data_IF_988275363882
#
_entry.id   IF_988275363882
#
_cell.length_a   1.000
_cell.length_b   1.000
_cell.length_c   1.000
_cell.angle_alpha   90.00
_cell.angle_beta   90.00
_cell.angle_gamma   90.00
#
_symmetry.space_group_name_H-M   'P 1'
#
loop_
_entity.id
_entity.type
_entity.pdbx_description
1 polymer ?
#
# COMPACT_ATOMS: atom_id res chain seq x y z
N UNK A 1 -37.47 -33.52 -0.94
CA UNK A 1 -36.38 -34.03 -1.07
C UNK A 1 -35.67 -33.34 -1.74
N UNK A 2 -36.48 -32.26 -2.89
CA UNK A 2 -35.64 -31.29 -3.34
C UNK A 2 -34.77 -30.11 -2.07
N UNK A 3 -35.78 -30.21 -1.31
CA UNK A 3 -35.53 -28.89 -0.03
C UNK A 3 -34.16 -29.52 0.70
N UNK A 4 -33.82 -30.11 0.40
CA UNK A 4 -32.70 -31.13 1.25
C UNK A 4 -31.10 -31.22 0.40
N UNK A 5 -31.44 -30.86 -1.01
CA UNK A 5 -30.53 -30.47 -2.23
C UNK A 5 -30.23 -29.32 -1.94
N UNK A 6 -31.16 -28.30 -2.51
CA UNK A 6 -31.33 -26.99 -2.18
C UNK A 6 -30.38 -26.86 -0.76
N UNK A 7 -30.62 -27.15 0.30
CA UNK A 7 -29.88 -26.57 1.52
C UNK A 7 -28.23 -27.51 1.34
N UNK A 8 -28.19 -28.49 0.49
CA UNK A 8 -26.64 -28.27 0.74
C UNK A 8 -26.09 -27.50 -0.37
N UNK A 9 -26.87 -27.25 -1.59
CA UNK A 9 -26.25 -26.08 -2.78
C UNK A 9 -25.86 -25.09 -1.56
N UNK A 10 -26.92 -24.58 -1.21
CA UNK A 10 -26.88 -23.00 -0.34
C UNK A 10 -25.79 -23.22 0.53
N UNK A 11 -25.47 -24.40 1.14
CA UNK A 11 -24.43 -24.46 2.32
C UNK A 11 -22.85 -24.73 1.38
N UNK A 12 -23.25 -25.40 0.38
CA UNK A 12 -21.54 -25.56 -0.10
C UNK A 12 -21.15 -23.87 -1.15
N UNK A 13 -22.32 -23.24 -1.57
CA UNK A 13 -22.71 -21.79 -1.83
C UNK A 13 -21.91 -20.79 -0.74
N UNK A 14 -22.39 -20.90 0.12
CA UNK A 14 -22.17 -20.12 1.17
C UNK A 14 -20.72 -20.29 1.83
N UNK A 15 -20.23 -21.72 1.98
CA UNK A 15 -18.31 -21.97 2.23
C UNK A 15 -17.58 -21.22 1.23
N UNK A 16 -17.93 -21.69 0.23
CA UNK A 16 -17.48 -20.55 -0.94
C UNK A 16 -17.39 -19.40 -1.27
N UNK A 17 -18.60 -18.43 -0.86
CA UNK A 17 -18.55 -17.36 -0.54
C UNK A 17 -17.20 -16.29 0.64
N UNK A 18 -17.66 -17.70 1.65
CA UNK A 18 -16.86 -17.44 3.12
C UNK A 18 -15.40 -17.44 2.28
N UNK A 19 -14.98 -18.31 1.51
CA UNK A 19 -13.66 -18.58 1.19
C UNK A 19 -12.77 -17.39 0.48
N UNK A 20 -13.96 -17.27 -0.30
CA UNK A 20 -13.62 -15.40 -1.24
C UNK A 20 -13.40 -14.34 -0.54
N UNK A 21 -14.53 -14.10 0.52
CA UNK A 21 -14.37 -12.97 1.53
C UNK A 21 -12.78 -13.10 1.99
N UNK A 22 -13.14 -14.27 2.55
CA UNK A 22 -11.50 -14.45 3.39
C UNK A 22 -9.60 -13.89 2.42
N UNK A 23 -10.04 -14.70 1.51
CA UNK A 23 -9.06 -14.45 0.50
C UNK A 23 -8.81 -12.47 -0.06
N UNK A 24 -10.27 -11.71 0.01
CA UNK A 24 -9.97 -10.60 -0.53
C UNK A 24 -10.18 -9.91 0.68
N UNK A 25 -10.26 -10.06 1.99
CA UNK A 25 -9.71 -9.29 3.30
C UNK A 25 -7.99 -9.52 3.07
N UNK A 26 -7.92 -10.67 3.04
CA UNK A 26 -6.20 -11.22 3.02
C UNK A 26 -5.13 -10.17 2.15
N UNK A 27 -5.88 -10.37 0.70
CA UNK A 27 -5.68 -9.34 -0.22
C UNK A 27 -5.29 -7.80 0.25
N UNK A 28 -6.57 -7.42 0.95
CA UNK A 28 -6.56 -5.89 1.10
C UNK A 28 -5.85 -5.47 2.37
N UNK A 29 -5.31 -6.60 3.17
CA UNK A 29 -4.39 -6.48 4.42
C UNK A 29 -2.79 -6.50 3.64
N UNK A 30 -2.46 -7.18 2.79
CA UNK A 30 -1.37 -7.40 2.00
C UNK A 30 -1.39 -5.52 1.38
N UNK A 31 -2.05 -5.29 0.52
CA UNK A 31 -2.24 -4.08 -0.03
C UNK A 31 -1.89 -2.68 0.79
N UNK A 32 -2.23 -2.65 1.93
CA UNK A 32 -2.18 -1.71 3.19
C UNK A 32 -0.84 -2.09 3.47
N UNK A 33 0.09 -2.97 3.77
CA UNK A 33 0.70 -2.87 4.41
C UNK A 33 2.10 -2.70 3.42
N UNK A 34 1.71 -3.14 1.75
CA UNK A 34 2.33 -2.69 0.54
C UNK A 34 2.47 -0.76 0.66
N UNK A 35 1.48 -0.25 0.65
CA UNK A 35 0.70 1.19 0.88
C UNK A 35 1.83 1.67 2.23
N UNK A 36 2.02 0.94 3.27
CA UNK A 36 2.52 1.74 3.90
C UNK A 36 4.07 1.74 4.30
N UNK A 37 4.43 0.82 3.22
CA UNK A 37 6.21 0.93 2.93
C UNK A 37 6.32 1.74 1.61
N UNK A 38 5.31 1.79 0.96
CA UNK A 38 5.74 2.61 -0.04
C UNK A 38 5.61 4.65 0.51
N UNK A 39 4.64 4.41 1.13
CA UNK A 39 4.51 5.68 1.91
C UNK A 39 5.90 6.11 2.55
N UNK A 40 6.07 5.39 3.15
CA UNK A 40 7.50 5.01 4.03
C UNK A 40 8.83 5.94 2.96
N UNK A 41 8.92 4.93 1.96
CA UNK A 41 10.18 5.32 1.07
C UNK A 41 9.67 6.81 0.12
N UNK A 42 8.50 7.05 -0.01
CA UNK A 42 8.19 8.49 -0.50
C UNK A 42 8.75 9.24 0.34
N UNK A 43 8.15 9.41 1.89
CA UNK A 43 8.85 10.35 2.84
C UNK A 43 10.56 10.11 2.78
N UNK A 44 11.27 9.30 2.77
CA UNK A 44 12.37 9.21 2.62
C UNK A 44 13.03 9.52 1.36
N UNK A 45 12.57 9.67 0.11
CA UNK A 45 12.65 10.18 -0.91
C UNK A 45 12.78 11.78 -0.94
N UNK A 46 11.75 12.30 -0.09
CA UNK A 46 11.01 13.64 0.17
C UNK A 46 12.11 14.30 0.51
N UNK A 47 12.36 13.99 1.93
CA UNK A 47 13.59 14.03 2.87
C UNK A 47 15.17 14.34 2.21
N UNK A 48 15.12 13.26 1.30
CA UNK A 48 16.68 13.08 0.69
C UNK A 48 16.45 14.22 -0.48
N UNK A 49 15.89 14.41 -1.28
CA UNK A 49 15.49 15.86 -1.93
C UNK A 49 15.56 17.21 -1.52
N UNK A 50 14.97 17.64 -0.17
CA UNK A 50 15.03 18.29 0.64
C UNK A 50 16.44 18.76 0.98
N UNK A 51 17.33 17.62 1.26
CA UNK A 51 18.09 17.65 1.48
C UNK A 51 19.43 18.19 0.70
N UNK A 52 19.06 17.59 -0.95
CA UNK A 52 20.04 18.18 -1.69
C UNK A 52 19.59 19.44 -2.66
N UNK A 53 18.22 19.91 -2.15
CA UNK A 53 18.49 21.40 -2.35
C UNK A 53 18.69 22.25 -1.65
N UNK A 54 19.20 21.88 -0.14
CA UNK A 54 19.75 22.68 0.37
C UNK A 54 21.12 22.97 0.18
N UNK A 55 21.86 22.28 0.22
CA UNK A 55 23.26 21.60 -0.17
C UNK A 55 23.41 22.65 -1.73
N UNK A 56 22.60 22.59 -2.22
CA UNK A 56 22.34 23.54 -3.83
C UNK A 56 22.28 24.88 -3.20
N UNK A 57 21.45 25.13 -2.35
CA UNK A 57 21.04 26.23 -1.60
C UNK A 57 22.55 26.61 -1.31
N UNK A 58 22.98 26.68 -0.37
CA UNK A 58 24.33 26.90 0.32
C UNK A 58 25.78 27.07 -1.29
N UNK A 59 26.30 26.21 -1.53
CA UNK A 59 26.70 26.31 -3.05
C UNK A 59 26.56 27.46 -3.54
N UNK A 60 25.32 27.68 -3.77
CA UNK A 60 25.12 29.24 -4.86
C UNK A 60 25.15 30.59 -3.71
N UNK A 61 25.07 30.14 -2.85
CA UNK A 61 25.75 31.43 -2.16
C UNK A 61 26.84 31.16 -1.95
N UNK A 62 28.01 30.40 -1.86
CA UNK A 62 29.26 30.16 -1.73
C UNK A 62 29.50 31.08 -2.97
N UNK A 63 28.72 30.56 -4.05
CA UNK A 63 29.49 30.97 -5.49
C UNK A 63 28.85 32.43 -5.65
N UNK A 64 28.50 32.91 -5.13
CA UNK A 64 27.79 34.35 -4.76
C UNK A 64 28.76 35.28 -3.96
N UNK A 65 29.02 34.77 -3.08
CA UNK A 65 29.62 35.13 -2.22
C UNK A 65 31.75 35.39 -2.93
N UNK A 66 32.14 34.70 -3.72
CA UNK A 66 33.43 34.27 -4.26
C UNK A 66 33.27 35.08 -5.49
N UNK A 67 31.91 35.78 -5.70
CA UNK A 67 32.04 37.04 -7.03
C UNK A 67 31.46 38.04 -6.83
#
# INVERSE_FOLDING_TARGET
MSSSIDKKILEEKKQSLQTDIEKLEQTITQLTEQQKQIQANLYALHGALQQCDQFLEMLDDEEKEDG
#
